data_IF_350556313809
#
_entry.id   IF_350556313809
#
_cell.length_a   1.000
_cell.length_b   1.000
_cell.length_c   1.000
_cell.angle_alpha   90.00
_cell.angle_beta   90.00
_cell.angle_gamma   90.00
#
_symmetry.space_group_name_H-M   'P 1'
#
loop_
_entity.id
_entity.type
_entity.pdbx_description
1 polymer ?
#
# COMPACT_ATOMS: atom_id res chain seq x y z
N UNK A 1 -14.04 -0.03 3.35
CA UNK A 1 -13.34 -0.96 4.17
C UNK A 1 -13.42 -0.98 5.44
N UNK A 2 -13.98 -1.91 6.22
CA UNK A 2 -14.27 -1.68 7.64
C UNK A 2 -12.49 -1.41 8.18
N UNK A 3 -11.89 -0.65 8.72
CA UNK A 3 -10.26 -0.70 9.14
C UNK A 3 -11.08 -1.02 10.83
N UNK A 4 -10.31 -1.46 11.22
CA UNK A 4 -10.73 -2.36 12.68
C UNK A 4 -12.45 -2.17 13.09
N UNK A 5 -12.85 -3.95 12.97
CA UNK A 5 -14.22 -3.82 13.77
C UNK A 5 -13.69 -4.71 15.15
N UNK A 6 -12.83 -3.60 16.19
CA UNK A 6 -13.04 -4.02 17.45
C UNK A 6 -14.46 -3.50 18.33
N UNK A 7 -15.21 -4.65 18.44
CA UNK A 7 -16.63 -4.57 19.23
C UNK A 7 -16.09 -5.15 20.83
N UNK A 8 -16.30 -3.37 21.45
CA UNK A 8 -16.54 -3.54 23.15
C UNK A 8 -17.49 -4.18 23.22
N UNK A 9 -17.91 -4.87 24.43
CA UNK A 9 -19.28 -5.54 25.01
C UNK A 9 -19.33 -4.58 26.63
N UNK A 10 -18.50 -3.45 26.10
CA UNK A 10 -19.43 -2.30 27.22
C UNK A 10 -19.80 -1.03 27.11
N UNK A 11 -20.80 -0.79 26.42
CA UNK A 11 -21.54 0.76 26.68
C UNK A 11 -20.31 1.54 26.32
N UNK A 12 -20.05 1.44 24.96
CA UNK A 12 -19.88 3.01 24.25
C UNK A 12 -20.56 2.88 22.80
N UNK A 13 -21.71 2.90 22.07
CA UNK A 13 -22.04 3.41 21.01
C UNK A 13 -21.12 4.12 20.30
N UNK A 14 -19.96 3.65 19.28
CA UNK A 14 -19.34 5.23 18.33
C UNK A 14 -20.29 4.76 17.17
N UNK A 15 -20.76 6.08 17.15
CA UNK A 15 -20.76 6.42 15.56
C UNK A 15 -20.38 6.28 14.26
N UNK A 16 -19.02 6.08 14.32
CA UNK A 16 -18.25 6.60 13.54
C UNK A 16 -16.73 6.05 13.65
N UNK A 17 -15.96 5.59 12.38
CA UNK A 17 -14.39 5.77 12.82
C UNK A 17 -13.76 6.16 13.41
N UNK A 18 -14.07 7.85 13.11
CA UNK A 18 -13.35 8.95 13.49
C UNK A 18 -13.70 8.87 15.08
N UNK A 19 -14.98 8.35 16.10
CA UNK A 19 -15.30 9.01 17.40
C UNK A 19 -14.31 7.72 17.81
N UNK A 20 -14.13 6.68 16.74
CA UNK A 20 -13.56 4.81 18.02
C UNK A 20 -11.69 5.95 17.56
N UNK A 21 -11.60 6.39 17.05
CA UNK A 21 -10.07 6.62 16.73
C UNK A 21 -9.61 8.14 17.69
N UNK A 22 -10.44 9.05 17.96
CA UNK A 22 -10.52 10.40 19.08
C UNK A 22 -10.64 9.66 20.43
N UNK A 23 -11.58 8.61 20.97
CA UNK A 23 -11.40 7.79 21.72
C UNK A 23 -10.25 7.12 22.05
N UNK A 24 -9.90 6.27 21.41
CA UNK A 24 -8.19 5.82 21.53
C UNK A 24 -7.30 6.80 21.47
N UNK A 25 -7.55 7.79 20.96
CA UNK A 25 -6.01 8.55 21.23
C UNK A 25 -5.92 9.65 22.13
N UNK A 26 -7.47 9.90 22.63
CA UNK A 26 -7.62 10.71 24.02
C UNK A 26 -7.51 10.55 25.48
N UNK A 27 -7.11 8.88 25.03
CA UNK A 27 -7.06 8.64 26.67
C UNK A 27 -5.27 8.15 26.74
N UNK A 28 -4.94 8.14 28.06
CA UNK A 28 -3.78 8.00 28.72
C UNK A 28 -4.01 6.36 29.30
N UNK A 29 -4.85 5.81 28.92
CA UNK A 29 -5.48 4.71 29.45
C UNK A 29 -4.61 3.18 28.72
N UNK A 30 -4.17 3.21 29.81
CA UNK A 30 -2.99 1.78 29.12
C UNK A 30 -3.55 0.51 29.67
N UNK A 31 -4.37 -0.11 28.72
CA UNK A 31 -5.27 -1.79 28.79
C UNK A 31 -4.35 -2.45 29.14
N UNK A 32 -4.11 -3.32 29.32
CA UNK A 32 -3.17 -4.83 29.32
C UNK A 32 -3.98 -6.08 29.40
N UNK A 33 -3.20 -6.43 28.28
CA UNK A 33 -4.13 -8.15 28.08
C UNK A 33 -3.69 -8.88 28.72
N UNK A 34 -5.05 -9.93 28.88
CA UNK A 34 -5.38 -10.94 29.41
C UNK A 34 -5.86 -12.05 28.53
N UNK A 35 -5.12 -13.38 29.15
CA UNK A 35 -6.21 -14.71 28.41
C UNK A 35 -6.08 -14.35 27.12
N UNK A 36 -5.17 -14.41 25.74
CA UNK A 36 -5.42 -13.78 24.73
C UNK A 36 -5.23 -15.23 24.16
N UNK A 37 -6.20 -15.46 23.33
CA UNK A 37 -5.95 -16.87 22.93
C UNK A 37 -6.32 -16.53 20.78
N UNK A 38 -5.76 -17.60 20.59
CA UNK A 38 -5.87 -17.27 18.85
C UNK A 38 -6.53 -18.50 17.84
N UNK A 39 -7.38 -17.98 17.20
CA UNK A 39 -7.95 -18.82 16.13
C UNK A 39 -7.75 -18.93 15.55
N UNK A 40 -6.93 -19.94 14.03
CA UNK A 40 -6.90 -19.81 12.77
C UNK A 40 -7.99 -20.53 12.05
N UNK A 41 -8.44 -19.63 11.37
CA UNK A 41 -9.86 -20.05 10.45
C UNK A 41 -9.26 -19.71 8.76
N UNK A 42 -10.40 -18.74 8.21
CA UNK A 42 -9.86 -18.00 6.75
C UNK A 42 -9.13 -16.85 7.24
N UNK A 43 -9.65 -16.45 8.72
CA UNK A 43 -8.86 -15.18 9.29
C UNK A 43 -8.02 -15.53 10.81
N UNK A 44 -6.80 -14.64 11.07
CA UNK A 44 -6.51 -15.38 12.75
C UNK A 44 -7.46 -14.09 13.41
N UNK A 45 -8.05 -15.00 13.85
CA UNK A 45 -8.62 -13.92 14.90
C UNK A 45 -8.44 -13.89 16.68
N UNK A 46 -7.69 -12.96 17.04
CA UNK A 46 -7.12 -12.56 18.53
C UNK A 46 -8.44 -12.42 19.29
N UNK A 47 -8.64 -13.08 20.41
CA UNK A 47 -9.42 -12.45 21.11
C UNK A 47 -8.98 -13.04 23.00
N UNK A 48 -9.39 -12.01 23.64
CA UNK A 48 -8.88 -12.13 25.21
C UNK A 48 -9.83 -10.98 25.35
N UNK A 49 -8.82 -10.68 26.71
CA UNK A 49 -9.90 -9.69 27.82
C UNK A 49 -8.60 -8.38 27.77
N UNK A 50 -9.31 -7.31 27.68
CA UNK A 50 -8.28 -5.79 28.41
C UNK A 50 -8.64 -5.80 29.71
N UNK A 51 -7.58 -5.03 30.40
CA UNK A 51 -7.97 -4.92 31.55
C UNK A 51 -7.36 -3.34 31.72
N UNK A 52 -8.00 -2.27 32.44
CA UNK A 52 -8.09 -1.46 32.68
C UNK A 52 -7.02 -1.01 33.70
N UNK A 53 -6.65 -0.07 34.09
CA UNK A 53 -5.89 0.37 35.19
C UNK A 53 -6.43 0.18 36.66
N UNK A 54 -8.01 0.49 36.36
CA UNK A 54 -9.04 -0.12 37.79
C UNK A 54 -9.34 -1.37 37.91
N UNK A 55 -9.10 -2.26 37.04
CA UNK A 55 -8.97 -3.99 37.12
C UNK A 55 -10.58 -4.19 36.30
N UNK A 56 -10.96 -2.80 35.88
CA UNK A 56 -12.21 -3.40 34.69
C UNK A 56 -11.58 -4.46 33.61
N UNK A 57 -12.38 -5.90 33.21
CA UNK A 57 -12.27 -6.33 31.84
C UNK A 57 -13.33 -6.08 31.15
N UNK A 58 -13.08 -6.00 30.04
CA UNK A 58 -13.21 -5.87 28.35
C UNK A 58 -13.12 -6.97 27.80
N UNK A 59 -13.95 -7.78 26.82
CA UNK A 59 -13.36 -8.26 25.69
C UNK A 59 -12.96 -7.64 24.78
N UNK A 60 -12.06 -8.23 23.85
CA UNK A 60 -11.78 -7.92 22.46
C UNK A 60 -11.63 -8.85 21.84
N UNK A 61 -12.00 -8.28 20.70
CA UNK A 61 -11.60 -9.58 19.32
C UNK A 61 -10.97 -8.28 18.44
N UNK A 62 -10.01 -8.87 17.91
CA UNK A 62 -9.19 -8.32 16.66
C UNK A 62 -9.07 -9.89 15.65
N UNK A 63 -9.90 -9.23 13.84
CA UNK A 63 -9.92 -10.29 13.06
C UNK A 63 -8.68 -9.90 12.23
N UNK A 64 -7.80 -11.04 11.89
CA UNK A 64 -6.66 -10.39 10.52
C UNK A 64 -7.07 -11.48 9.58
N UNK A 65 -7.21 -10.91 8.95
CA UNK A 65 -7.59 -11.47 7.36
C UNK A 65 -6.08 -11.92 6.75
N UNK A 66 -6.21 -13.30 6.14
CA UNK A 66 -5.12 -14.07 5.17
C UNK A 66 -4.95 -13.08 3.80
N UNK A 67 -5.80 -12.13 3.57
CA UNK A 67 -5.20 -11.06 2.70
C UNK A 67 -4.54 -9.67 3.00
N UNK A 68 -4.16 -9.63 4.43
CA UNK A 68 -3.23 -8.80 5.65
C UNK A 68 -2.29 -9.93 5.78
N UNK A 69 -2.07 -10.84 5.46
CA UNK A 69 -1.20 -11.66 5.74
C UNK A 69 -0.30 -12.17 5.06
N UNK A 70 -0.57 -12.12 3.19
CA UNK A 70 -0.02 -12.48 2.40
C UNK A 70 0.94 -11.47 1.93
N UNK A 71 2.40 -11.43 2.64
CA UNK A 71 3.28 -11.02 2.78
C UNK A 71 3.66 -10.18 1.38
N UNK A 72 3.11 -10.86 0.02
CA UNK A 72 3.87 -10.87 -0.79
C UNK A 72 5.27 -11.65 -0.91
N UNK A 73 6.13 -12.06 -1.54
CA UNK A 73 7.35 -11.90 -1.96
C UNK A 73 8.71 -11.29 -2.15
N UNK A 74 8.66 -10.25 -1.58
CA UNK A 74 9.27 -8.78 -2.60
C UNK A 74 10.53 -9.18 -1.14
N UNK A 75 11.48 -9.01 -1.70
CA UNK A 75 12.78 -9.41 -1.16
C UNK A 75 13.78 -7.62 -1.40
N UNK A 76 14.42 -7.37 -0.91
CA UNK A 76 14.96 -6.27 -0.54
C UNK A 76 16.61 -6.82 -0.37
N UNK A 77 17.85 -6.18 -1.34
CA UNK A 77 19.19 -6.12 -1.40
C UNK A 77 19.66 -4.91 -1.22
N UNK A 78 21.03 -4.84 -0.36
CA UNK A 78 21.39 -3.50 -0.29
C UNK A 78 23.14 -3.58 -1.15
N UNK A 79 23.11 -2.32 -1.85
CA UNK A 79 24.09 -2.33 -2.63
C UNK A 79 24.44 -0.98 -2.48
N UNK A 80 25.57 -0.45 -1.87
CA UNK A 80 25.97 0.79 -0.86
C UNK A 80 24.51 1.68 -0.68
N UNK A 81 24.38 3.08 -1.38
CA UNK A 81 23.14 3.52 -0.93
C UNK A 81 21.88 3.18 -1.79
N UNK A 82 21.74 2.14 -2.11
CA UNK A 82 20.74 1.82 -3.10
C UNK A 82 20.18 0.28 -2.45
N UNK A 83 18.83 0.29 -2.82
CA UNK A 83 18.38 -1.17 -2.10
C UNK A 83 17.22 -1.16 -3.07
N UNK A 84 17.64 -2.44 -3.67
CA UNK A 84 17.27 -3.46 -4.57
C UNK A 84 16.12 -4.12 -4.69
N UNK A 85 14.73 -3.71 -5.19
CA UNK A 85 13.65 -4.23 -4.70
C UNK A 85 13.47 -5.32 -6.26
N UNK A 86 12.70 -7.09 -5.86
CA UNK A 86 11.90 -7.57 -6.44
C UNK A 86 11.02 -8.43 -5.66
N UNK A 87 10.49 -9.00 -7.02
CA UNK A 87 9.46 -10.15 -6.57
C UNK A 87 8.14 -9.33 -6.12
N UNK A 88 6.98 -10.21 -5.90
CA UNK A 88 5.59 -9.44 -5.51
C UNK A 88 5.40 -8.76 -4.43
N UNK A 89 4.51 -7.63 -4.36
CA UNK A 89 4.66 -7.16 -3.59
C UNK A 89 3.49 -7.16 -2.42
N UNK A 90 3.53 -6.75 -1.08
CA UNK A 90 2.40 -6.90 -0.03
C UNK A 90 2.78 -6.82 1.50
N UNK A 91 2.22 -7.12 2.41
CA UNK A 91 2.42 -6.26 3.54
C UNK A 91 3.84 -6.69 4.20
N UNK A 92 4.68 -7.96 3.82
CA UNK A 92 5.76 -7.70 3.54
C UNK A 92 6.90 -6.97 3.15
N UNK A 93 6.56 -5.78 2.08
CA UNK A 93 7.20 -5.01 1.50
C UNK A 93 7.18 -3.76 1.85
N UNK A 94 6.16 -3.42 2.67
CA UNK A 94 6.15 -2.35 3.32
C UNK A 94 6.70 -2.40 4.77
N UNK A 95 6.78 -3.58 5.41
CA UNK A 95 7.51 -3.87 6.87
C UNK A 95 8.76 -3.90 6.28
N UNK A 96 9.61 -4.54 5.29
CA UNK A 96 10.96 -4.46 4.84
C UNK A 96 11.52 -2.55 4.64
N UNK A 97 10.18 -1.77 3.84
CA UNK A 97 10.86 -0.22 3.83
C UNK A 97 10.91 0.17 4.59
N UNK A 98 10.33 -0.25 5.85
CA UNK A 98 9.88 0.50 7.21
C UNK A 98 11.59 0.08 8.04
N UNK A 99 12.01 -1.29 8.16
CA UNK A 99 13.01 -1.90 8.48
C UNK A 99 14.08 -0.81 7.63
N UNK A 100 14.42 -0.97 6.42
CA UNK A 100 15.06 -0.07 5.40
C UNK A 100 15.11 1.00 5.99
N UNK A 101 14.28 2.06 6.05
CA UNK A 101 14.46 3.65 6.45
C UNK A 101 15.60 3.51 7.63
N UNK A 102 14.72 2.40 8.69
CA UNK A 102 15.06 3.02 9.94
C UNK A 102 16.53 2.66 9.97
N UNK A 103 16.73 1.41 9.19
CA UNK A 103 18.42 0.96 9.98
C UNK A 103 19.31 1.45 8.80
N UNK A 104 19.30 1.76 7.91
CA UNK A 104 19.68 2.30 6.39
C UNK A 104 20.24 3.48 6.09
N UNK A 105 20.44 4.56 6.92
CA UNK A 105 19.64 6.18 6.78
C UNK A 105 20.75 6.37 5.48
N UNK A 106 21.47 5.89 5.00
CA UNK A 106 22.35 6.41 3.85
C UNK A 106 21.90 5.66 2.52
N UNK A 107 20.44 5.13 2.38
CA UNK A 107 20.08 4.96 1.27
C UNK A 107 19.06 5.14 0.77
N UNK A 108 19.50 6.09 -0.14
CA UNK A 108 18.68 7.09 -0.96
C UNK A 108 17.44 6.58 -2.25
N UNK A 109 17.80 5.23 -2.52
CA UNK A 109 17.11 5.35 -3.90
C UNK A 109 16.80 3.84 -3.98
N UNK A 110 15.39 3.62 -4.27
CA UNK A 110 14.85 1.82 -4.44
C UNK A 110 15.22 1.77 -5.93
N UNK A 111 15.83 0.67 -6.27
CA UNK A 111 15.52 0.45 -7.56
C UNK A 111 14.72 -1.49 -7.99
N UNK A 112 13.93 -0.83 -8.49
CA UNK A 112 13.26 -1.69 -8.67
C UNK A 112 12.81 -2.59 -9.97
N UNK A 113 14.04 -3.26 -9.71
CA UNK A 113 14.17 -4.13 -10.57
C UNK A 113 13.45 -5.41 -11.30
N UNK A 114 12.90 -5.82 -10.65
CA UNK A 114 11.47 -7.07 -11.47
C UNK A 114 10.81 -7.29 -10.50
N UNK A 115 9.73 -6.51 -10.52
CA UNK A 115 8.52 -6.18 -9.39
C UNK A 115 7.21 -6.78 -10.44
N UNK A 116 6.26 -7.62 -10.22
CA UNK A 116 5.08 -8.36 -11.19
C UNK A 116 4.10 -7.19 -10.64
N UNK A 117 3.71 -6.59 -9.85
CA UNK A 117 2.56 -6.01 -9.13
C UNK A 117 2.27 -6.47 -7.65
N UNK A 118 1.12 -5.57 -6.93
CA UNK A 118 0.99 -5.89 -5.42
C UNK A 118 -0.09 -7.09 -5.71
N UNK A 119 -0.35 -7.61 -4.37
CA UNK A 119 -1.10 -8.20 -3.66
C UNK A 119 -2.74 -7.57 -3.51
N UNK A 120 -2.03 -6.61 -2.95
CA UNK A 120 -2.81 -5.42 -2.10
C UNK A 120 -2.79 -4.17 -2.18
N UNK A 121 -3.77 -3.26 -3.40
CA UNK A 121 -3.28 -2.09 -3.77
C UNK A 121 -3.38 -0.95 -2.32
N UNK A 122 -4.19 -1.28 -1.43
CA UNK A 122 -4.54 -0.47 -0.17
C UNK A 122 -3.04 -0.67 0.73
N UNK A 123 -2.28 -1.33 0.67
CA UNK A 123 -1.19 -1.63 1.05
C UNK A 123 -0.43 -1.07 0.40
N UNK A 124 0.05 -1.08 -0.61
CA UNK A 124 0.76 -1.05 -1.79
C UNK A 124 0.65 1.11 -1.63
N UNK A 125 -0.07 1.24 -1.87
CA UNK A 125 -0.56 2.82 -1.74
C UNK A 125 -0.10 3.37 0.02
N UNK A 126 0.28 2.57 0.95
CA UNK A 126 0.41 3.13 2.33
C UNK A 126 2.82 2.77 2.02
N UNK A 127 2.82 1.95 1.50
CA UNK A 127 4.07 1.35 1.13
C UNK A 127 4.93 2.74 0.22
N UNK A 128 4.13 2.94 -0.65
CA UNK A 128 3.78 4.13 -1.69
C UNK A 128 4.41 5.34 -0.64
N UNK A 129 3.53 5.96 0.25
CA UNK A 129 3.41 6.86 0.94
C UNK A 129 4.76 7.07 2.01
N UNK A 130 5.13 6.03 2.69
CA UNK A 130 6.23 5.55 3.16
C UNK A 130 7.93 5.58 2.44
N UNK A 131 7.53 5.44 1.18
CA UNK A 131 8.54 5.46 0.27
C UNK A 131 8.70 7.30 -0.03
N UNK A 132 7.47 7.79 -0.34
CA UNK A 132 7.57 9.30 -0.64
C UNK A 132 7.93 10.53 1.12
N UNK A 133 7.55 9.77 1.94
CA UNK A 133 7.87 10.48 2.97
C UNK A 133 8.79 10.64 3.66
N UNK A 134 9.58 9.03 2.96
CA UNK A 134 11.01 8.82 3.64
C UNK A 134 12.27 9.69 2.32
N UNK A 135 11.75 10.31 1.52
CA UNK A 135 12.46 11.06 0.68
C UNK A 135 13.68 10.44 -0.42
N UNK A 136 13.19 9.25 -0.56
CA UNK A 136 13.60 7.97 -1.31
C UNK A 136 13.21 7.99 -2.76
N UNK A 137 14.43 8.32 -3.38
CA UNK A 137 14.56 7.95 -5.05
C UNK A 137 13.40 6.72 -5.46
N UNK A 138 13.32 6.78 -7.09
CA UNK A 138 12.89 5.04 -7.03
C UNK A 138 13.90 5.41 -8.89
N UNK A 139 14.28 4.16 -9.18
CA UNK A 139 14.70 3.81 -10.99
C UNK A 139 14.34 2.20 -10.93
N UNK A 140 14.11 2.37 -12.39
CA UNK A 140 14.12 1.28 -13.58
C UNK A 140 15.28 1.03 -13.49
N UNK A 141 16.09 -0.13 -13.27
CA UNK A 141 17.79 -0.42 -14.24
C UNK A 141 17.29 -0.62 -15.43
N UNK A 142 18.60 -0.86 -16.32
CA UNK A 142 18.51 -1.50 -17.55
C UNK A 142 17.94 -3.03 -17.85
N UNK A 143 16.74 -3.31 -18.93
CA UNK A 143 16.28 -4.24 -18.22
C UNK A 143 15.93 -4.89 -16.98
N UNK A 144 15.21 -3.78 -16.18
CA UNK A 144 14.20 -4.34 -15.04
C UNK A 144 12.95 -3.99 -15.26
N UNK A 145 11.82 -3.86 -14.80
CA UNK A 145 10.27 -3.85 -14.88
C UNK A 145 10.00 -3.54 -13.57
N UNK A 146 8.58 -2.67 -13.95
CA UNK A 146 7.94 -2.89 -12.60
C UNK A 146 6.08 -2.59 -13.70
N UNK A 147 5.10 -3.58 -12.95
CA UNK A 147 3.90 -3.54 -13.31
C UNK A 147 3.12 -3.61 -12.46
N UNK A 148 1.69 -3.11 -12.71
CA UNK A 148 0.82 -2.47 -11.39
C UNK A 148 0.97 -1.99 -10.54
N UNK A 149 0.79 -2.13 -9.31
CA UNK A 149 1.01 -1.56 -8.34
C UNK A 149 2.74 -1.43 -8.08
N UNK A 150 3.68 -2.07 -8.97
CA UNK A 150 4.79 -1.65 -9.08
C UNK A 150 5.05 -0.33 -9.47
N UNK A 151 4.31 0.15 -10.46
CA UNK A 151 4.67 1.32 -11.05
C UNK A 151 3.91 2.56 -10.41
N UNK A 152 2.85 1.92 -8.97
CA UNK A 152 2.29 2.97 -8.23
C UNK A 152 3.87 3.70 -7.18
N UNK A 153 4.18 2.22 -7.11
CA UNK A 153 5.49 2.67 -6.22
C UNK A 153 6.87 3.40 -6.61
N UNK A 154 7.02 2.64 -8.11
CA UNK A 154 7.86 3.88 -8.78
C UNK A 154 7.29 5.33 -8.78
N UNK A 155 6.04 5.39 -9.29
CA UNK A 155 5.66 6.90 -9.04
C UNK A 155 5.59 7.66 -7.04
N UNK A 156 5.58 6.73 -6.71
CA UNK A 156 6.29 7.14 -5.02
C UNK A 156 7.27 8.11 -5.37
N UNK A 157 8.37 7.69 -6.28
CA UNK A 157 10.09 7.89 -6.03
C UNK A 157 9.76 9.71 -5.89
N UNK A 158 10.74 10.47 -5.00
CA UNK A 158 11.10 12.12 -4.86
C UNK A 158 11.54 12.24 -6.38
N UNK A 159 12.52 11.56 -7.31
CA UNK A 159 13.16 11.62 -8.03
C UNK A 159 12.67 10.62 -9.14
N UNK A 160 13.05 10.08 -10.13
CA UNK A 160 12.24 8.68 -10.72
C UNK A 160 12.90 8.55 -12.15
N UNK A 161 13.55 7.65 -12.38
CA UNK A 161 14.31 7.59 -13.07
C UNK A 161 14.23 5.70 -13.99
N UNK A 162 14.09 5.85 -15.24
CA UNK A 162 13.91 4.27 -16.03
C UNK A 162 15.04 4.40 -16.80
N UNK A 163 15.91 3.65 -17.13
CA UNK A 163 17.08 3.41 -17.39
C UNK A 163 16.68 2.51 -18.50
N UNK A 164 17.82 2.25 -19.97
CA UNK A 164 17.41 2.20 -21.22
C UNK A 164 16.86 1.36 -21.94
N UNK A 165 16.36 0.47 -21.78
CA UNK A 165 14.93 -0.38 -21.99
C UNK A 165 14.54 -0.69 -21.06
N UNK A 166 14.47 -0.35 -19.78
CA UNK A 166 14.03 -0.53 -18.53
C UNK A 166 11.38 -0.18 -18.43
N UNK A 167 11.18 -0.98 -17.98
CA UNK A 167 9.25 -1.08 -18.54
C UNK A 167 8.84 -0.83 -17.24
N UNK A 168 7.54 0.20 -17.32
CA UNK A 168 6.64 0.30 -16.62
C UNK A 168 5.58 -0.36 -17.38
N UNK A 169 4.74 -1.16 -16.59
CA UNK A 169 3.68 -1.54 -17.36
C UNK A 169 2.37 -1.74 -16.68
N UNK A 170 1.07 -0.74 -16.75
CA UNK A 170 -0.06 -0.38 -16.67
C UNK A 170 -1.17 -1.33 -17.10
N UNK A 171 -1.94 -1.80 -16.51
CA UNK A 171 -2.75 -2.34 -16.24
C UNK A 171 -4.54 -1.84 -15.41
N UNK A 172 -5.68 -2.23 -15.54
CA UNK A 172 -6.97 -2.25 -14.65
C UNK A 172 -6.69 -3.22 -13.68
N UNK A 173 -6.93 -2.72 -12.22
CA UNK A 173 -7.32 -3.43 -11.41
C UNK A 173 -8.53 -4.54 -11.46
N UNK A 174 -8.90 -5.91 -10.66
CA UNK A 174 -9.60 -6.11 -10.73
C UNK A 174 -9.62 -6.49 -8.84
N UNK A 175 -11.16 -6.61 -8.13
CA UNK A 175 -12.48 -6.21 -8.75
C UNK A 175 -13.40 -5.26 -7.60
N UNK A 176 -14.10 -4.54 -8.06
CA UNK A 176 -14.97 -3.90 -6.94
C UNK A 176 -16.14 -4.58 -7.19
N UNK A 177 -16.57 -5.52 -6.52
CA UNK A 177 -18.17 -5.98 -6.85
C UNK A 177 -18.12 -7.00 -7.38
N UNK A 178 -17.05 -7.62 -8.15
CA UNK A 178 -16.87 -8.17 -9.69
C UNK A 178 -16.72 -7.35 -10.91
N UNK A 179 -16.72 -6.46 -10.53
CA UNK A 179 -16.61 -5.11 -12.02
C UNK A 179 -15.19 -4.82 -11.62
N UNK A 180 -14.73 -4.60 -12.68
CA UNK A 180 -13.34 -4.41 -13.23
C UNK A 180 -13.48 -2.81 -13.39
N UNK A 181 -11.54 -2.07 -12.63
CA UNK A 181 -11.62 -0.91 -12.98
C UNK A 181 -12.38 -0.16 -13.83
N UNK A 182 -12.13 -0.66 -15.29
CA UNK A 182 -12.01 0.14 -15.84
C UNK A 182 -13.75 0.28 -16.97
N UNK A 183 -14.46 -0.77 -15.89
CA UNK A 183 -16.05 -0.76 -16.34
C UNK A 183 -16.35 0.14 -15.84
N UNK A 184 -15.93 0.91 -14.47
CA UNK A 184 -16.65 1.20 -13.76
C UNK A 184 -16.88 3.03 -13.84
N UNK A 185 -17.88 3.26 -13.41
CA UNK A 185 -18.45 4.93 -13.57
C UNK A 185 -17.29 5.66 -13.03
N UNK A 186 -16.29 7.02 -14.25
CA UNK A 186 -15.13 7.75 -13.49
C UNK A 186 -15.44 7.96 -12.10
N UNK A 187 -16.76 8.74 -11.83
CA UNK A 187 -16.92 9.01 -10.63
C UNK A 187 -17.21 7.88 -9.53
N UNK A 188 -17.62 6.57 -9.41
CA UNK A 188 -17.73 5.43 -8.75
C UNK A 188 -16.22 5.82 -7.49
N UNK A 189 -16.72 5.56 -6.68
CA UNK A 189 -16.17 5.67 -4.93
C UNK A 189 -15.19 4.70 -5.05
N UNK A 190 -14.60 3.85 -5.72
CA UNK A 190 -13.98 2.55 -5.54
C UNK A 190 -12.33 3.00 -6.40
N UNK A 191 -13.08 4.09 -7.16
CA UNK A 191 -11.46 5.25 -7.52
C UNK A 191 -10.99 5.84 -6.86
N UNK A 192 -11.60 5.99 -5.43
CA UNK A 192 -10.93 7.57 -4.98
C UNK A 192 -9.92 7.71 -3.80
N UNK A 193 -9.51 6.60 -3.53
CA UNK A 193 -8.21 6.17 -3.10
C UNK A 193 -7.27 6.12 -4.25
N UNK A 194 -7.27 5.47 -4.71
CA UNK A 194 -6.39 5.87 -6.00
C UNK A 194 -6.11 7.01 -7.03
N UNK A 195 -7.18 7.61 -7.03
CA UNK A 195 -7.39 8.92 -7.19
C UNK A 195 -6.49 10.00 -6.54
N UNK A 196 -6.45 9.74 -5.16
CA UNK A 196 -5.93 10.34 -4.33
C UNK A 196 -4.62 10.20 -3.86
N UNK A 197 -4.25 8.71 -4.22
CA UNK A 197 -2.33 8.76 -4.22
C UNK A 197 -1.94 9.24 -5.03
N UNK A 198 -2.08 8.81 -6.97
CA UNK A 198 -1.30 9.44 -7.54
C UNK A 198 -1.72 11.51 -7.97
N UNK A 199 -2.54 11.92 -7.12
CA UNK A 199 -3.14 13.31 -7.17
C UNK A 199 -1.89 13.81 -6.22
N UNK A 200 -1.47 12.75 -4.92
CA UNK A 200 -0.03 12.90 -3.89
C UNK A 200 0.98 13.12 -5.06
N UNK A 201 1.10 12.11 -5.86
CA UNK A 201 2.46 11.63 -6.10
C UNK A 201 2.82 12.24 -7.45
N UNK A 202 1.61 12.96 -8.16
CA UNK A 202 2.07 13.80 -9.79
C UNK A 202 1.69 14.55 -9.38
N UNK A 203 1.02 14.94 -8.76
CA UNK A 203 0.23 16.59 -8.60
C UNK A 203 -1.56 16.43 -8.95
N UNK A 204 -2.09 17.22 -8.77
CA UNK A 204 -3.39 17.67 -9.10
C UNK A 204 -4.17 17.44 -10.38
N UNK A 205 -3.58 17.90 -11.65
CA UNK A 205 -3.53 17.88 -12.57
C UNK A 205 -3.25 16.55 -13.22
N UNK A 206 -1.90 16.13 -13.51
CA UNK A 206 -1.51 14.95 -13.85
C UNK A 206 -1.96 13.29 -13.24
N UNK A 207 -2.09 13.50 -11.72
CA UNK A 207 -2.28 12.10 -11.21
C UNK A 207 -3.52 11.53 -11.66
N UNK A 208 -4.78 12.22 -11.41
CA UNK A 208 -5.94 11.59 -11.62
C UNK A 208 -6.11 11.13 -13.11
N UNK A 209 -5.62 11.90 -14.10
CA UNK A 209 -5.28 11.41 -15.52
C UNK A 209 -4.42 10.39 -15.60
N UNK A 210 -3.24 10.47 -14.93
CA UNK A 210 -2.17 8.90 -15.02
C UNK A 210 -3.42 7.72 -14.43
N UNK A 211 -4.20 7.58 -13.33
CA UNK A 211 -4.59 6.75 -12.41
C UNK A 211 -5.65 6.14 -14.01
N UNK A 212 -6.37 7.00 -14.49
CA UNK A 212 -7.33 6.89 -15.24
C UNK A 212 -6.75 6.04 -16.51
N UNK A 213 -5.19 6.80 -17.37
CA UNK A 213 -5.22 6.12 -18.27
C UNK A 213 -4.70 4.45 -17.85
N UNK A 214 -3.83 4.34 -16.56
CA UNK A 214 -3.50 3.11 -16.05
C UNK A 214 -4.52 2.24 -16.43
N UNK A 215 -5.71 2.25 -16.03
CA UNK A 215 -7.32 1.29 -15.90
C UNK A 215 -7.07 1.10 -17.28
N UNK A 216 -7.05 2.31 -18.32
CA UNK A 216 -8.02 1.92 -19.35
C UNK A 216 -6.43 1.58 -20.51
N UNK A 217 -5.62 1.35 -19.86
CA UNK A 217 -4.63 1.17 -21.15
C UNK A 217 -4.55 -0.14 -21.68
N UNK A 218 -4.83 -1.01 -20.60
CA UNK A 218 -4.94 -2.54 -20.54
C UNK A 218 -6.19 -3.33 -19.98
N UNK A 219 -6.92 -4.41 -20.02
CA UNK A 219 -7.77 -5.26 -18.95
C UNK A 219 -6.99 -5.78 -18.09
N UNK A 220 -7.67 -6.12 -16.46
CA UNK A 220 -6.50 -6.60 -15.83
C UNK A 220 -6.10 -7.90 -16.17
N UNK A 221 -6.26 -8.68 -16.70
CA UNK A 221 -5.46 -9.89 -17.36
C UNK A 221 -4.45 -9.63 -18.32
N UNK A 222 -4.01 -8.26 -18.54
CA UNK A 222 -3.38 -7.95 -19.45
C UNK A 222 -2.02 -6.92 -19.14
N UNK A 223 -1.11 -6.42 -19.45
CA UNK A 223 -0.03 -5.52 -19.56
C UNK A 223 0.09 -4.49 -20.74
N UNK A 224 -0.01 -2.98 -20.73
CA UNK A 224 0.33 -2.12 -21.47
C UNK A 224 1.84 -1.34 -20.87
N UNK A 225 2.74 -2.36 -21.58
CA UNK A 225 3.85 -1.61 -21.89
C UNK A 225 4.15 -0.31 -21.79
N UNK A 226 4.55 0.67 -21.19
CA UNK A 226 4.57 2.04 -21.52
C UNK A 226 5.72 2.56 -22.24
N UNK A 227 5.30 3.28 -23.20
CA UNK A 227 6.41 4.09 -24.39
C UNK A 227 6.85 5.05 -23.49
N UNK A 228 8.53 5.75 -23.65
CA UNK A 228 9.03 6.43 -23.38
C UNK A 228 8.24 7.82 -23.50
N UNK A 229 7.15 7.98 -24.40
CA UNK A 229 6.38 9.33 -24.57
C UNK A 229 5.35 9.59 -23.71
N UNK A 230 4.45 8.27 -23.28
CA UNK A 230 3.56 8.45 -22.36
C UNK A 230 4.06 8.48 -20.75
N UNK A 231 5.07 7.61 -20.80
CA UNK A 231 6.25 8.17 -19.84
C UNK A 231 6.06 9.48 -19.22
N UNK A 232 7.13 10.56 -20.54
CA UNK A 232 6.98 11.60 -20.44
C UNK A 232 5.84 12.91 -20.28
N UNK A 233 4.67 12.57 -20.95
CA UNK A 233 3.47 12.74 -21.40
C UNK A 233 2.62 12.61 -19.35
N UNK A 234 2.69 11.94 -18.50
CA UNK A 234 2.31 11.95 -17.50
C UNK A 234 3.57 12.04 -16.42
N UNK A 235 4.37 13.28 -17.12
CA UNK A 235 5.53 13.49 -15.88
C UNK A 235 6.02 12.16 -14.94
N UNK A 236 6.23 11.02 -15.43
CA UNK A 236 6.73 9.82 -14.81
C UNK A 236 8.26 9.72 -14.48
N UNK A 237 8.86 10.41 -15.33
CA UNK A 237 10.64 10.45 -15.24
C UNK A 237 10.93 12.06 -14.83
N UNK A 238 12.01 12.07 -14.12
CA UNK A 238 12.11 13.72 -13.60
C UNK A 238 13.91 13.54 -13.68
N UNK A 239 14.28 12.51 -14.09
CA UNK A 239 15.82 12.12 -13.93
C UNK A 239 16.26 11.13 -15.41
#
# INVERSE_FOLDING_TARGET
MTIYEGRFNHAESFESERDFKQAMLSSTTIWKSSNVSITEQENIVYHGKLVNQKGTETDFEMSINEALISGGTSQFSIEENRAILTSELGTNTYVQLSNLVERNPNVDTIVIKAVNGSLNDEINMHTGNLLRNSGLNTTIPNNGYAYSGGVDLFAAGVNRQVKGNGILGVHSWCCSQGTTADKLPRNDDAHHDQVAYFTKMLGKEIGPDFYFYTIHAAPFDDVHSMTRMEMADYSLITK
#
